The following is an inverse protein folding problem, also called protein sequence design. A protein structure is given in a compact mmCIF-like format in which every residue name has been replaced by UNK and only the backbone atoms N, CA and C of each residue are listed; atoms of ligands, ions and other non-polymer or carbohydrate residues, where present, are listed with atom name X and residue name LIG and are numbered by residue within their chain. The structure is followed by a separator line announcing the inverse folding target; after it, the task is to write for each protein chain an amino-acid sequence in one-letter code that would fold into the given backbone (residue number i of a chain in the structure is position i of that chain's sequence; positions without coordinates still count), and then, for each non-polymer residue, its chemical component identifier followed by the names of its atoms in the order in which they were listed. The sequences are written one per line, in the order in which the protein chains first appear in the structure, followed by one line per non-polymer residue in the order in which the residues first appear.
data_IF_532270348105
#
_entry.id   IF_532270348105
#
_cell.length_a   1.000
_cell.length_b   1.000
_cell.length_c   1.000
_cell.angle_alpha   90.00
_cell.angle_beta   90.00
_cell.angle_gamma   90.00
#
_symmetry.space_group_name_H-M   'P 1'
#
loop_
_entity.id
_entity.type
_entity.pdbx_description
1 polymer ?
#
# COMPACT_ATOMS: atom_id res chain seq x y z
N UNK A 1 -58.00 5.21 8.53
CA UNK A 1 -56.67 4.68 6.91
C UNK A 1 -55.49 5.29 7.53
N UNK A 2 -54.69 4.02 7.72
CA UNK A 2 -53.13 4.24 8.32
C UNK A 2 -52.84 3.85 6.78
N UNK A 3 -52.10 4.73 5.64
CA UNK A 3 -51.39 4.77 4.96
C UNK A 3 -49.63 4.84 5.48
N UNK A 4 -49.15 3.31 5.28
CA UNK A 4 -48.22 3.11 5.40
C UNK A 4 -47.48 3.31 4.59
N UNK A 5 -46.30 4.30 5.06
CA UNK A 5 -45.23 4.63 4.03
C UNK A 5 -44.26 3.55 3.94
N UNK A 6 -44.41 2.79 3.29
CA UNK A 6 -43.02 1.61 2.94
C UNK A 6 -42.83 1.71 1.19
N UNK A 7 -42.15 2.83 1.11
CA UNK A 7 -41.59 2.77 -0.27
C UNK A 7 -40.57 4.04 -0.57
N UNK A 8 -39.47 3.40 -0.41
CA UNK A 8 -38.00 4.04 -0.17
C UNK A 8 -36.87 3.15 -0.12
N UNK A 9 -36.83 1.90 0.35
CA UNK A 9 -35.33 1.11 0.62
C UNK A 9 -35.01 0.45 -0.69
N UNK A 10 -35.49 -0.14 -1.31
CA UNK A 10 -34.73 -0.92 -2.95
C UNK A 10 -34.10 -0.05 -3.72
N UNK A 11 -33.97 1.42 -3.94
CA UNK A 11 -33.16 2.50 -4.46
C UNK A 11 -31.80 2.59 -4.39
N UNK A 12 -31.09 1.58 -3.08
CA UNK A 12 -30.08 1.79 -2.61
C UNK A 12 -29.19 0.78 -2.23
N UNK A 13 -29.93 -0.56 -2.78
CA UNK A 13 -29.37 -2.03 -2.65
C UNK A 13 -27.89 -2.11 -3.17
N UNK A 14 -28.18 -1.41 -4.42
CA UNK A 14 -26.85 -1.76 -5.05
C UNK A 14 -25.33 -1.16 -4.28
N UNK A 15 -25.65 -0.06 -3.36
CA UNK A 15 -24.62 0.53 -2.97
C UNK A 15 -24.29 -0.02 -1.27
N UNK A 16 -23.27 -1.86 -1.35
CA UNK A 16 -23.18 -2.36 -0.36
C UNK A 16 -21.78 -2.52 -0.55
N UNK A 17 -20.89 -2.94 0.32
CA UNK A 17 -19.17 -3.71 0.82
C UNK A 17 -19.36 -4.44 -0.21
N UNK A 18 -19.64 -5.67 -0.85
CA UNK A 18 -19.43 -6.20 -2.05
C UNK A 18 -19.16 -5.59 -2.88
N UNK A 19 -19.99 -4.91 -3.51
CA UNK A 19 -19.85 -4.44 -5.00
C UNK A 19 -19.08 -3.05 -4.81
N UNK A 20 -18.82 -2.21 -3.58
CA UNK A 20 -18.01 -0.86 -3.44
C UNK A 20 -16.59 -1.92 -3.77
N UNK A 21 -16.13 -3.30 -3.01
CA UNK A 21 -14.84 -3.86 -3.02
C UNK A 21 -14.88 -4.46 -4.35
N UNK A 22 -15.74 -5.20 -5.30
CA UNK A 22 -15.40 -5.34 -5.98
C UNK A 22 -15.38 -4.20 -7.66
N UNK A 23 -15.76 -3.28 -7.01
CA UNK A 23 -15.73 -1.95 -8.38
C UNK A 23 -14.14 -1.41 -8.17
N UNK A 24 -13.55 -1.53 -6.42
CA UNK A 24 -12.35 -0.93 -6.58
C UNK A 24 -11.13 -1.92 -6.88
N UNK A 25 -11.39 -3.14 -7.03
CA UNK A 25 -10.54 -3.82 -7.64
C UNK A 25 -10.69 -4.41 -9.24
N UNK A 26 -11.90 -3.85 -9.77
CA UNK A 26 -11.83 -4.01 -11.34
C UNK A 26 -11.20 -2.63 -11.52
N UNK A 27 -11.23 -1.23 -11.11
CA UNK A 27 -10.67 -0.51 -10.99
C UNK A 27 -9.28 -0.42 -11.25
N UNK A 28 -8.50 -0.84 -9.85
CA UNK A 28 -7.38 -1.04 -9.69
C UNK A 28 -6.52 -2.22 -10.76
N UNK A 29 -7.59 -3.04 -11.62
CA UNK A 29 -6.77 -3.88 -13.00
C UNK A 29 -7.05 -3.17 -14.06
N UNK A 30 -7.95 -1.96 -14.02
CA UNK A 30 -8.00 -1.18 -15.08
C UNK A 30 -6.67 -0.28 -15.02
N UNK A 31 -6.05 0.53 -13.94
CA UNK A 31 -4.79 1.22 -14.03
C UNK A 31 -3.71 0.03 -14.33
N UNK A 32 -3.59 -0.75 -13.51
CA UNK A 32 -2.60 -2.18 -13.77
C UNK A 32 -2.41 -1.82 -15.31
N UNK A 33 -3.55 -2.19 -16.04
CA UNK A 33 -3.29 -2.58 -17.47
C UNK A 33 -2.94 -1.21 -18.31
N UNK A 34 -3.57 -0.44 -17.63
CA UNK A 34 -3.17 0.93 -18.26
C UNK A 34 -1.77 1.04 -18.26
N UNK A 35 -0.86 0.85 -17.43
CA UNK A 35 0.25 1.07 -17.08
C UNK A 35 1.16 0.36 -17.76
N UNK A 36 1.23 -1.15 -17.27
CA UNK A 36 1.39 -2.61 -18.74
C UNK A 36 1.23 -2.32 -20.10
N UNK A 37 0.26 -2.03 -20.54
CA UNK A 37 0.30 -1.51 -21.53
C UNK A 37 0.91 -0.20 -22.50
N UNK A 38 1.23 1.02 -21.11
CA UNK A 38 1.89 2.29 -21.90
C UNK A 38 3.42 1.29 -21.03
N UNK A 39 3.88 0.69 -20.88
CA UNK A 39 5.50 0.51 -21.02
C UNK A 39 5.92 -0.43 -21.76
N UNK A 40 4.81 -1.07 -22.15
CA UNK A 40 4.75 -2.44 -23.57
C UNK A 40 5.23 -1.42 -24.85
N UNK A 41 4.19 -0.58 -25.17
CA UNK A 41 4.18 0.20 -26.11
C UNK A 41 5.41 0.73 -27.03
N UNK A 42 6.66 1.16 -26.02
CA UNK A 42 7.82 1.43 -26.52
C UNK A 42 8.43 0.84 -27.32
N UNK A 43 7.81 -1.07 -26.92
CA UNK A 43 8.97 -1.82 -27.12
C UNK A 43 8.83 -2.57 -28.26
N UNK A 44 7.17 -2.27 -28.69
CA UNK A 44 6.62 -2.76 -30.44
C UNK A 44 6.36 -1.44 -31.05
N UNK A 45 6.61 -0.11 -30.77
CA UNK A 45 6.57 0.77 -31.44
C UNK A 45 7.93 1.66 -31.01
N UNK A 46 8.33 2.50 -32.21
CA UNK A 46 9.67 3.18 -32.08
C UNK A 46 8.80 4.54 -31.49
N UNK A 47 7.88 5.06 -30.53
CA UNK A 47 7.03 5.79 -30.12
C UNK A 47 7.73 6.01 -28.30
N UNK A 48 8.20 6.82 -28.31
CA UNK A 48 7.97 7.92 -26.88
C UNK A 48 7.17 8.05 -26.46
N UNK A 49 6.66 7.35 -25.62
CA UNK A 49 5.59 8.22 -24.36
C UNK A 49 5.60 8.74 -23.43
N UNK A 50 5.46 10.00 -23.21
CA UNK A 50 5.90 11.26 -22.51
C UNK A 50 4.38 10.85 -20.59
N UNK A 51 4.39 11.93 -19.70
CA UNK A 51 4.14 11.78 -18.63
C UNK A 51 2.86 12.23 -19.23
N UNK A 52 2.51 12.95 -19.83
CA UNK A 52 0.89 13.22 -20.45
C UNK A 52 0.17 12.09 -20.78
N UNK A 53 0.99 11.54 -21.67
CA UNK A 53 0.27 10.09 -22.17
C UNK A 53 -0.44 9.13 -20.82
N UNK A 54 0.32 8.66 -19.80
CA UNK A 54 -0.07 7.99 -18.62
C UNK A 54 -0.96 9.04 -18.04
N UNK A 55 -0.98 10.34 -17.25
CA UNK A 55 -1.78 10.95 -16.69
C UNK A 55 -3.08 10.96 -16.83
N UNK A 56 -3.33 11.68 -18.55
CA UNK A 56 -4.68 11.73 -19.09
C UNK A 56 -5.71 10.19 -18.69
N UNK A 57 -4.72 8.95 -18.65
CA UNK A 57 -5.36 7.78 -19.06
C UNK A 57 -5.41 6.97 -17.13
N UNK A 58 -4.61 7.38 -16.54
CA UNK A 58 -5.00 6.90 -15.35
C UNK A 58 -5.93 8.01 -14.19
N UNK A 59 -5.74 9.39 -14.52
CA UNK A 59 -6.38 10.37 -13.82
C UNK A 59 -7.61 9.89 -13.25
N UNK A 60 -8.72 9.36 -14.27
CA UNK A 60 -9.97 9.41 -13.69
C UNK A 60 -9.90 7.57 -13.16
N UNK A 61 -8.89 6.75 -13.18
CA UNK A 61 -9.44 5.71 -12.79
C UNK A 61 -8.54 5.65 -11.39
N UNK A 62 -7.99 6.68 -11.00
CA UNK A 62 -6.67 6.53 -9.71
C UNK A 62 -7.97 7.55 -8.92
N UNK A 63 -8.78 8.78 -9.42
CA UNK A 63 -9.74 9.69 -8.53
C UNK A 63 -10.64 8.29 -8.51
N UNK A 64 -11.59 7.84 -9.22
CA UNK A 64 -12.73 6.48 -8.62
C UNK A 64 -11.70 5.40 -7.65
N UNK A 65 -10.55 5.29 -7.84
CA UNK A 65 -10.15 4.25 -6.85
C UNK A 65 -9.96 5.07 -5.68
N UNK A 66 -10.12 6.25 -5.33
CA UNK A 66 -9.71 6.98 -4.20
C UNK A 66 -10.79 6.85 -3.67
N UNK A 67 -12.13 7.50 -3.76
CA UNK A 67 -13.36 7.59 -3.84
C UNK A 67 -14.20 6.58 -3.21
N UNK A 68 -13.78 5.29 -3.98
CA UNK A 68 -14.13 3.81 -4.01
C UNK A 68 -13.51 3.52 -2.36
N UNK A 69 -11.87 3.44 -2.08
CA UNK A 69 -11.98 3.53 -0.43
C UNK A 69 -12.25 4.47 0.15
N UNK A 70 -12.79 5.41 0.26
CA UNK A 70 -13.03 6.13 0.98
C UNK A 70 -15.06 5.62 1.32
N UNK A 71 -15.53 5.40 0.14
CA UNK A 71 -16.89 4.76 0.54
C UNK A 71 -16.61 3.10 1.10
N UNK A 72 -15.80 2.59 0.77
CA UNK A 72 -15.67 0.99 1.58
C UNK A 72 -15.96 1.34 3.39
N UNK A 73 -14.72 2.03 3.65
CA UNK A 73 -14.66 2.51 4.87
C UNK A 73 -15.88 2.81 5.68
N UNK A 74 -16.60 3.66 4.75
CA UNK A 74 -17.87 4.60 5.67
C UNK A 74 -18.96 3.32 5.51
N UNK A 75 -19.05 2.71 4.50
CA UNK A 75 -20.38 1.78 4.44
C UNK A 75 -20.75 1.20 5.68
N UNK A 76 -19.58 0.68 6.24
CA UNK A 76 -19.67 -0.20 7.94
C UNK A 76 -20.66 0.19 8.91
N UNK A 77 -20.31 1.59 9.21
CA UNK A 77 -21.25 2.84 10.28
C UNK A 77 -22.18 3.75 9.30
N UNK A 78 -22.21 4.15 8.02
CA UNK A 78 -22.75 5.11 7.67
C UNK A 78 -23.68 4.84 6.72
N UNK A 79 -24.78 5.34 6.70
CA UNK A 79 -25.96 4.97 5.92
C UNK A 79 -25.45 5.78 4.17
N UNK A 80 -26.33 4.87 3.53
CA UNK A 80 -26.02 4.62 1.90
C UNK A 80 -26.30 6.27 1.20
N UNK A 81 -27.36 6.99 2.24
CA UNK A 81 -27.89 8.14 1.78
C UNK A 81 -26.94 9.55 2.30
N UNK A 82 -26.05 8.80 3.78
CA UNK A 82 -24.95 10.17 3.80
C UNK A 82 -23.67 9.96 3.18
N UNK A 83 -23.60 8.85 2.75
CA UNK A 83 -21.97 8.67 1.79
C UNK A 83 -22.57 9.33 -0.15
N UNK A 84 -24.00 9.37 0.01
CA UNK A 84 -24.03 10.13 -1.53
C UNK A 84 -24.49 11.26 -1.01
N UNK A 85 -24.60 11.85 -0.07
CA UNK A 85 -24.26 13.57 0.18
C UNK A 85 -22.79 13.57 0.49
N UNK A 86 -22.23 12.83 1.17
CA UNK A 86 -20.72 13.25 1.13
C UNK A 86 -20.36 13.32 -0.57
N UNK A 87 -20.32 12.36 -1.59
CA UNK A 87 -19.84 12.56 -2.69
C UNK A 87 -20.40 13.41 -3.38
N UNK A 88 -21.58 14.04 -2.98
CA UNK A 88 -22.00 15.13 -4.20
C UNK A 88 -21.23 16.65 -3.12
N UNK A 89 -21.01 16.61 -1.92
CA UNK A 89 -19.94 17.66 -1.33
C UNK A 89 -18.81 17.83 -2.27
N UNK A 90 -18.07 16.20 -2.13
CA UNK A 90 -16.68 16.24 -2.78
C UNK A 90 -16.92 17.04 -3.91
N UNK A 91 -17.92 16.09 -4.73
CA UNK A 91 -18.08 16.50 -6.56
C UNK A 91 -18.18 18.17 -6.40
N UNK A 92 -19.09 18.77 -5.91
CA UNK A 92 -18.88 20.49 -5.56
C UNK A 92 -17.83 21.18 -5.26
N UNK A 93 -17.14 20.40 -4.56
CA UNK A 93 -15.91 20.80 -3.71
C UNK A 93 -14.69 21.08 -4.68
N UNK A 94 -14.65 19.61 -5.88
CA UNK A 94 -14.22 19.37 -6.44
C UNK A 94 -14.08 20.46 -8.03
N UNK A 95 -15.15 21.39 -8.42
CA UNK A 95 -16.01 21.77 -9.20
C UNK A 95 -15.26 23.46 -8.74
N UNK A 96 -15.82 23.58 -7.31
CA UNK A 96 -14.88 24.69 -6.99
C UNK A 96 -13.45 24.70 -6.77
N UNK A 97 -12.49 23.93 -6.19
CA UNK A 97 -11.24 23.95 -6.38
C UNK A 97 -10.59 24.16 -7.65
N UNK A 98 -11.74 23.79 -8.91
CA UNK A 98 -11.50 24.08 -10.70
C UNK A 98 -11.08 25.07 -10.77
N UNK A 99 -12.58 26.08 -10.41
CA UNK A 99 -12.80 27.08 -10.71
C UNK A 99 -11.79 28.38 -10.34
N UNK A 100 -11.07 27.86 -8.61
CA UNK A 100 -10.45 28.82 -7.98
C UNK A 100 -8.95 28.39 -8.47
N UNK A 101 -9.02 27.38 -8.82
CA UNK A 101 -7.68 26.82 -8.95
C UNK A 101 -6.27 27.00 -7.72
N UNK A 102 -6.66 26.55 -6.36
CA UNK A 102 -5.63 27.11 -5.53
C UNK A 102 -4.52 26.54 -5.18
N UNK A 103 -4.26 25.61 -6.34
CA UNK A 103 -2.73 25.00 -6.48
C UNK A 103 -2.38 25.23 -7.79
N UNK A 104 -2.79 26.02 -8.88
CA UNK A 104 -2.55 26.32 -9.85
C UNK A 104 -2.25 25.15 -10.91
N UNK A 105 -2.49 24.02 -10.71
CA UNK A 105 -2.32 22.91 -11.45
C UNK A 105 -3.97 21.99 -11.22
N UNK A 106 -4.18 21.95 -12.35
CA UNK A 106 -5.51 21.49 -12.49
C UNK A 106 -5.90 19.96 -12.09
N UNK A 107 -4.70 19.13 -12.13
CA UNK A 107 -4.55 17.60 -11.97
C UNK A 107 -4.67 17.78 -10.08
N UNK A 108 -3.36 18.43 -9.98
CA UNK A 108 -4.00 18.72 -8.09
C UNK A 108 -4.87 18.93 -8.04
N UNK A 109 -5.59 20.49 -8.30
CA UNK A 109 -7.24 20.86 -7.63
C UNK A 109 -8.31 19.69 -8.39
N UNK A 110 -8.34 19.30 -9.11
CA UNK A 110 -9.33 17.77 -9.33
C UNK A 110 -9.10 17.06 -8.00
N UNK A 111 -7.83 16.45 -8.10
CA UNK A 111 -7.75 15.38 -7.02
C UNK A 111 -7.64 15.87 -5.52
N UNK A 112 -7.32 16.90 -5.45
CA UNK A 112 -6.96 16.93 -3.61
C UNK A 112 -8.27 16.90 -3.07
N UNK A 113 -9.47 17.50 -3.45
CA UNK A 113 -10.93 16.99 -2.80
C UNK A 113 -11.16 15.44 -2.10
N UNK A 114 -10.87 15.07 -3.38
CA UNK A 114 -11.28 13.42 -3.56
C UNK A 114 -10.16 12.91 -2.27
N UNK A 115 -8.74 13.01 -2.58
CA UNK A 115 -7.64 12.75 -1.77
C UNK A 115 -7.77 13.19 -0.06
N UNK A 116 -8.33 14.42 -0.18
CA UNK A 116 -8.85 14.41 0.88
C UNK A 116 -10.02 14.00 1.71
N UNK A 117 -11.23 13.70 0.92
CA UNK A 117 -12.07 12.97 1.61
C UNK A 117 -11.85 11.14 2.09
N UNK A 118 -11.27 10.55 1.12
CA UNK A 118 -10.09 9.34 1.14
C UNK A 118 -9.68 9.16 2.38
N UNK A 119 -8.95 10.30 2.78
CA UNK A 119 -7.65 10.45 4.27
C UNK A 119 -8.39 10.81 4.83
N UNK A 120 -9.97 11.40 5.17
CA UNK A 120 -10.76 11.89 6.29
C UNK A 120 -11.94 10.68 6.80
N UNK A 121 -12.09 9.57 6.02
CA UNK A 121 -12.79 8.25 5.81
C UNK A 121 -12.00 7.79 6.39
N UNK A 122 -10.83 7.39 6.78
CA UNK A 122 -10.06 6.67 7.08
C UNK A 122 -9.95 6.91 8.26
N UNK A 123 -8.94 8.45 8.93
CA UNK A 123 -9.31 8.53 10.01
C UNK A 123 -10.59 8.59 10.68
N UNK A 124 -11.81 9.21 10.19
CA UNK A 124 -12.98 8.74 11.04
C UNK A 124 -13.29 7.23 11.60
N UNK A 125 -13.17 6.16 10.65
CA UNK A 125 -13.31 4.95 10.46
C UNK A 125 -12.18 4.30 11.86
N UNK A 126 -10.44 4.83 11.69
CA UNK A 126 -9.46 4.45 12.81
C UNK A 126 -10.06 4.92 14.40
N UNK A 127 -10.56 6.71 14.11
CA UNK A 127 -11.19 6.56 15.12
C UNK A 127 -12.52 5.90 15.94
N UNK A 128 -12.97 5.22 15.19
CA UNK A 128 -14.75 4.80 15.00
C UNK A 128 -14.36 3.22 15.90
N UNK A 129 -12.85 2.76 15.71
CA UNK A 129 -12.00 1.76 16.22
C UNK A 129 -12.81 1.14 17.61
N UNK A 130 -13.80 0.26 18.09
CA UNK A 130 -14.41 -0.18 19.58
C UNK A 130 -13.09 -0.94 19.87
N UNK A 131 -11.89 -1.36 19.17
CA UNK A 131 -10.61 -2.23 19.69
C UNK A 131 -9.58 -2.26 19.14
N UNK A 132 -8.34 -1.43 19.76
CA UNK A 132 -7.22 -1.83 18.95
C UNK A 132 -6.78 -3.21 18.95
N UNK A 133 -6.98 -4.02 18.22
CA UNK A 133 -6.35 -5.13 17.91
C UNK A 133 -5.83 -5.13 16.55
N UNK A 134 -4.48 -6.21 16.30
CA UNK A 134 -4.06 -6.19 14.85
C UNK A 134 -4.54 -6.04 14.15
N UNK A 135 -5.78 -7.39 14.08
CA UNK A 135 -7.02 -7.47 13.25
C UNK A 135 -7.86 -6.07 12.72
N UNK A 136 -7.89 -5.47 13.44
CA UNK A 136 -8.55 -4.20 13.33
C UNK A 136 -8.41 -3.02 12.75
N UNK A 137 -6.56 -2.55 13.04
CA UNK A 137 -6.13 -1.75 12.58
C UNK A 137 -5.20 -1.83 11.32
N UNK A 138 -4.67 -3.65 10.84
CA UNK A 138 -4.15 -3.71 9.80
C UNK A 138 -4.66 -2.93 8.46
N UNK A 139 -5.91 -3.42 8.04
CA UNK A 139 -6.76 -3.34 6.93
C UNK A 139 -6.81 -1.75 6.57
N UNK A 140 -6.72 -0.85 7.88
CA UNK A 140 -6.70 0.91 8.01
C UNK A 140 -5.43 1.15 7.31
N UNK A 141 -4.42 0.35 8.16
CA UNK A 141 -2.94 0.93 7.67
C UNK A 141 -2.80 0.23 6.00
N UNK A 142 -3.37 -0.32 5.36
CA UNK A 142 -3.18 -0.85 4.42
C UNK A 142 -3.89 0.30 3.63
N UNK A 143 -5.08 1.23 4.01
CA UNK A 143 -6.02 2.13 2.97
C UNK A 143 -5.14 3.41 3.09
N UNK A 144 -4.39 3.30 4.61
CA UNK A 144 -3.21 4.97 4.67
C UNK A 144 -2.59 4.69 3.60
N UNK A 145 -2.10 3.33 3.35
CA UNK A 145 -0.54 3.14 2.45
C UNK A 145 -1.16 3.72 0.86
N UNK A 146 -2.18 2.79 0.67
CA UNK A 146 -2.62 2.98 -0.68
C UNK A 146 -2.89 4.81 -0.89
N UNK A 147 -3.72 5.16 -0.08
CA UNK A 147 -3.68 6.73 -0.46
C UNK A 147 -2.62 7.42 -0.37
N UNK A 148 -1.39 7.36 0.30
CA UNK A 148 -0.26 7.79 0.26
C UNK A 148 -0.01 7.92 -0.55
N UNK A 149 0.42 6.43 -1.20
CA UNK A 149 0.88 6.48 -2.77
C UNK A 149 -0.12 7.16 -3.41
N UNK A 150 -1.34 7.35 -3.67
CA UNK A 150 -1.62 7.93 -5.11
C UNK A 150 -1.88 9.29 -5.17
N UNK A 151 -1.62 10.11 -3.52
CA UNK A 151 -1.36 11.39 -3.14
C UNK A 151 0.06 11.53 -3.62
N UNK A 152 1.12 11.26 -3.50
CA UNK A 152 2.42 10.74 -4.15
C UNK A 152 2.59 11.01 -5.42
N UNK A 153 2.40 10.35 -6.04
CA UNK A 153 2.02 9.94 -7.43
C UNK A 153 1.61 11.10 -8.01
N UNK A 154 0.65 11.93 -7.85
CA UNK A 154 -0.52 12.47 -8.26
C UNK A 154 0.83 14.11 -7.89
N UNK A 155 0.69 14.44 -6.77
CA UNK A 155 1.62 15.60 -6.53
C UNK A 155 3.25 15.55 -7.56
N UNK A 156 3.98 14.33 -6.84
CA UNK A 156 5.39 14.44 -7.80
C UNK A 156 5.38 14.18 -9.12
N UNK A 157 4.28 13.80 -9.93
CA UNK A 157 4.10 13.63 -11.58
C UNK A 157 3.57 15.18 -11.97
N UNK A 158 3.36 16.09 -11.13
CA UNK A 158 2.27 17.27 -11.52
C UNK A 158 3.07 18.19 -11.40
N UNK A 159 3.89 18.01 -10.24
CA UNK A 159 4.96 19.84 -9.41
C UNK A 159 6.49 18.98 -9.69
N UNK A 160 6.72 17.72 -10.66
CA UNK A 160 8.07 17.69 -11.00
C UNK A 160 8.39 19.07 -11.48
N UNK A 161 10.07 19.69 -11.64
CA UNK A 161 10.69 20.40 -12.12
C UNK A 161 11.71 19.77 -12.80
N UNK A 162 11.83 19.75 -14.64
CA UNK A 162 12.84 19.43 -15.44
C UNK A 162 13.66 20.49 -16.33
N UNK A 163 15.07 20.36 -16.10
CA UNK A 163 15.60 21.42 -16.66
C UNK A 163 17.10 20.63 -17.42
N UNK A 164 17.62 21.84 -18.02
CA UNK A 164 18.96 21.07 -18.11
C UNK A 164 19.65 22.53 -18.89
N UNK A 165 21.10 22.40 -18.43
CA UNK A 165 22.18 23.55 -18.08
C UNK A 165 23.72 22.85 -18.96
N UNK A 166 24.16 23.93 -19.59
CA UNK A 166 25.16 23.41 -19.96
C UNK A 166 26.65 24.10 -18.97
N UNK A 167 27.41 22.92 -18.36
CA UNK A 167 28.44 23.83 -17.51
C UNK A 167 29.66 23.44 -17.76
N UNK A 168 30.43 24.75 -17.54
CA UNK A 168 32.35 23.90 -17.39
C UNK A 168 32.63 23.74 -16.77
N UNK A 169 33.51 22.74 -17.01
CA UNK A 169 34.74 22.60 -15.07
C UNK A 169 35.05 23.69 -14.53
N UNK A 170 34.50 24.04 -13.28
CA UNK A 170 34.72 24.90 -12.07
C UNK A 170 33.79 25.66 -12.06
N UNK A 171 32.59 25.93 -12.90
CA UNK A 171 31.27 26.58 -13.27
C UNK A 171 30.37 26.29 -12.41
N UNK A 172 29.69 27.26 -11.67
CA UNK A 172 27.89 26.69 -10.98
C UNK A 172 27.23 26.92 -12.15
N UNK A 173 26.54 25.85 -12.68
CA UNK A 173 25.17 25.50 -13.69
C UNK A 173 23.99 25.84 -12.73
N UNK A 174 23.19 26.63 -12.70
CA UNK A 174 21.57 27.29 -12.30
C UNK A 174 20.56 26.75 -13.57
N UNK A 175 19.76 25.76 -12.83
CA UNK A 175 18.82 25.36 -13.42
C UNK A 175 17.43 25.70 -13.73
N UNK A 176 16.65 26.61 -14.91
CA UNK A 176 15.33 27.22 -14.86
C UNK A 176 14.70 26.72 -14.04
N UNK A 177 13.80 27.30 -12.83
CA UNK A 177 12.35 26.75 -12.11
C UNK A 177 13.24 25.89 -10.55
N UNK A 178 14.58 25.76 -10.31
CA UNK A 178 14.88 24.49 -9.87
C UNK A 178 15.72 25.28 -8.73
N UNK A 179 15.23 24.52 -7.53
CA UNK A 179 15.44 24.98 -6.61
C UNK A 179 17.55 24.56 -5.74
N UNK A 180 17.56 23.71 -7.12
CA UNK A 180 19.00 23.03 -6.80
C UNK A 180 19.96 24.04 -7.73
N UNK A 181 21.60 24.12 -7.53
CA UNK A 181 22.13 24.17 -8.57
C UNK A 181 23.75 23.34 -8.64
N UNK A 182 24.30 23.15 -9.50
CA UNK A 182 25.69 22.09 -9.80
C UNK A 182 26.76 22.90 -9.66
N UNK A 183 27.83 22.64 -9.52
CA UNK A 183 29.31 22.73 -9.71
C UNK A 183 29.79 21.77 -10.64
N UNK A 184 30.10 21.89 -11.47
CA UNK A 184 31.20 20.56 -12.32
C UNK A 184 32.76 20.83 -11.39
N UNK A 185 33.62 20.16 -10.41
CA UNK A 185 34.42 19.87 -9.82
C UNK A 185 35.62 19.64 -11.00
N UNK A 186 35.34 18.57 -11.94
CA UNK A 186 36.26 17.65 -12.51
C UNK A 186 35.35 17.13 -13.63
N UNK A 187 36.05 17.21 -14.86
CA UNK A 187 35.88 16.23 -16.11
C UNK A 187 36.53 15.24 -16.73
N UNK A 188 36.91 14.13 -16.68
CA UNK A 188 38.06 13.35 -16.91
C UNK A 188 37.65 12.14 -17.38
N UNK A 189 38.15 11.42 -18.20
CA UNK A 189 38.00 10.39 -19.50
C UNK A 189 39.13 9.45 -19.16
N UNK A 190 38.58 8.16 -19.31
CA UNK A 190 39.28 6.90 -19.50
C UNK A 190 39.08 5.67 -20.11
N UNK A 191 39.49 4.77 -20.59
CA UNK A 191 38.70 3.80 -21.44
C UNK A 191 38.60 2.50 -20.15
N UNK A 192 37.45 1.74 -20.52
CA UNK A 192 37.34 0.58 -18.99
C UNK A 192 37.05 -0.35 -19.87
N UNK A 193 37.10 -2.22 -19.22
CA UNK A 193 36.55 -3.42 -19.74
C UNK A 193 37.90 -3.82 -20.88
N UNK A 194 37.68 -4.75 -21.43
CA UNK A 194 38.24 -5.18 -22.38
C UNK A 194 38.97 -4.37 -23.85
N UNK A 195 40.24 -4.68 -23.86
CA UNK A 195 40.65 -4.42 -25.55
C UNK A 195 39.43 -5.12 -26.89
N UNK A 196 38.86 -4.04 -27.52
CA UNK A 196 38.22 -3.82 -28.35
C UNK A 196 37.82 -3.02 -29.31
N UNK A 197 38.19 -3.99 -30.59
CA UNK A 197 38.51 -3.06 -32.30
C UNK A 197 39.51 -2.34 -32.19
N UNK A 198 40.74 -2.78 -31.12
CA UNK A 198 42.40 -1.45 -31.38
C UNK A 198 42.09 -0.25 -30.47
N UNK A 199 40.88 -0.24 -29.54
CA UNK A 199 40.65 0.24 -28.68
C UNK A 199 41.25 0.04 -27.20
N UNK A 200 41.94 0.78 -26.01
CA UNK A 200 42.41 -0.18 -24.68
C UNK A 200 41.77 -0.63 -24.19
N UNK A 201 39.89 -0.42 -24.33
CA UNK A 201 39.08 -0.46 -23.39
C UNK A 201 37.80 -0.81 -24.16
N UNK A 202 36.62 -1.65 -24.21
CA UNK A 202 35.14 -1.32 -24.43
C UNK A 202 34.37 -0.64 -24.32
N UNK A 203 34.65 -0.03 -23.57
CA UNK A 203 34.51 1.56 -23.52
C UNK A 203 35.12 2.67 -23.01
N UNK A 204 34.51 3.69 -23.53
CA UNK A 204 35.20 5.31 -23.11
C UNK A 204 34.52 5.89 -21.92
N UNK A 205 34.84 6.35 -20.86
CA UNK A 205 34.01 7.04 -19.84
C UNK A 205 34.77 7.74 -19.83
N UNK A 206 33.43 9.28 -19.50
CA UNK A 206 34.20 9.93 -18.82
C UNK A 206 32.94 10.75 -18.39
N UNK A 207 33.69 10.53 -16.64
CA UNK A 207 33.29 11.25 -15.22
C UNK A 207 32.93 12.78 -15.23
N UNK A 208 32.25 12.90 -14.64
CA UNK A 208 31.81 14.40 -13.97
C UNK A 208 31.39 14.74 -12.86
N UNK A 209 32.55 14.92 -12.21
CA UNK A 209 32.79 15.26 -10.65
C UNK A 209 31.89 16.42 -10.45
N UNK A 210 30.83 16.16 -9.46
CA UNK A 210 29.90 17.49 -9.14
C UNK A 210 29.70 18.04 -8.10
N UNK A 211 29.70 18.82 -7.12
CA UNK A 211 29.35 19.21 -5.85
C UNK A 211 27.38 19.61 -6.31
N UNK A 212 26.87 19.14 -5.75
CA UNK A 212 25.41 19.54 -5.01
C UNK A 212 25.11 21.13 -4.52
N UNK A 213 24.53 21.92 -4.21
CA UNK A 213 23.89 23.11 -3.49
C UNK A 213 22.44 23.10 -3.89
N UNK A 214 21.81 23.70 -2.68
CA UNK A 214 20.73 24.24 -2.10
C UNK A 214 20.48 25.69 -1.16
N UNK A 215 20.20 26.59 -2.22
CA UNK A 215 20.05 28.32 -1.81
C UNK A 215 21.45 28.01 -1.14
N UNK A 216 22.56 27.82 -1.74
CA UNK A 216 24.00 27.99 -1.43
C UNK A 216 24.50 27.49 -0.59
N UNK A 217 23.91 26.41 -0.25
CA UNK A 217 24.24 25.73 0.78
C UNK A 217 25.47 24.25 -0.19
N UNK A 218 25.79 24.36 0.04
CA UNK A 218 26.66 22.63 0.07
C UNK A 218 25.47 21.10 0.51
N UNK A 219 25.10 20.34 -0.41
CA UNK A 219 24.59 19.43 0.18
C UNK A 219 25.13 17.94 -0.04
N UNK A 220 26.26 18.08 -1.09
CA UNK A 220 26.22 16.16 -1.52
C UNK A 220 27.09 16.89 -2.93
N UNK A 221 28.05 15.42 -2.42
CA UNK A 221 29.30 15.50 -4.04
C UNK A 221 29.12 13.90 -4.16
N UNK A 222 29.62 14.40 -5.79
CA UNK A 222 29.38 12.83 -6.27
C UNK A 222 29.21 12.67 -7.87
N UNK A 223 29.47 11.61 -8.25
CA UNK A 223 29.85 11.62 -10.04
C UNK A 223 29.03 11.18 -10.88
N UNK A 224 28.70 11.73 -11.72
CA UNK A 224 28.19 11.20 -12.95
C UNK A 224 28.75 10.28 -14.44
N UNK A 225 28.50 9.36 -14.80
CA UNK A 225 29.50 8.51 -15.97
C UNK A 225 28.72 8.87 -17.20
N UNK A 226 29.49 9.37 -18.14
CA UNK A 226 28.86 8.99 -19.58
C UNK A 226 29.58 8.09 -20.24
N UNK A 227 29.38 6.77 -21.01
CA UNK A 227 29.46 5.83 -21.36
C UNK A 227 29.15 5.44 -22.70
N UNK A 228 30.57 5.61 -23.55
CA UNK A 228 30.44 5.79 -25.08
C UNK A 228 30.77 3.88 -25.12
N UNK A 229 30.01 2.91 -25.60
CA UNK A 229 30.47 1.22 -25.52
C UNK A 229 30.36 1.44 -26.87
N UNK A 230 31.57 0.97 -26.84
CA UNK A 230 31.78 0.42 -28.81
C UNK A 230 31.45 -1.03 -28.89
N UNK A 231 31.51 -1.88 -27.96
CA UNK A 231 31.43 -3.13 -28.33
C UNK A 231 29.32 -3.47 -28.99
N UNK A 232 29.08 -2.48 -28.11
CA UNK A 232 27.79 -2.27 -28.29
C UNK A 232 26.63 -1.39 -29.43
N UNK A 233 27.80 -0.64 -29.50
CA UNK A 233 27.54 0.67 -30.70
C UNK A 233 26.36 1.91 -29.82
N UNK A 234 26.61 1.93 -28.42
CA UNK A 234 25.47 2.25 -27.67
C UNK A 234 26.57 3.38 -26.60
N UNK A 235 25.31 4.81 -26.46
CA UNK A 235 26.38 5.56 -25.27
C UNK A 235 25.13 5.41 -24.23
N UNK A 236 24.96 5.55 -22.96
CA UNK A 236 24.33 5.49 -21.93
C UNK A 236 25.34 6.34 -20.95
N UNK A 237 24.48 6.62 -20.24
CA UNK A 237 24.28 8.10 -18.86
C UNK A 237 24.55 7.39 -17.25
N UNK A 238 24.91 7.12 -16.77
CA UNK A 238 24.55 7.15 -15.16
C UNK A 238 23.86 8.27 -14.36
N UNK A 239 22.83 8.12 -13.59
CA UNK A 239 21.66 8.65 -12.82
C UNK A 239 22.36 8.89 -11.66
N UNK A 240 22.55 10.22 -11.30
CA UNK A 240 22.78 10.15 -9.39
C UNK A 240 21.40 10.49 -9.06
N UNK A 241 21.45 9.90 -7.75
CA UNK A 241 19.84 10.50 -7.24
C UNK A 241 20.21 11.18 -5.52
N UNK A 242 19.74 12.10 -5.17
CA UNK A 242 19.35 12.83 -3.84
C UNK A 242 18.14 12.59 -3.88
N UNK A 243 18.22 11.97 -2.22
CA UNK A 243 17.11 11.77 -1.47
C UNK A 243 17.09 12.33 -0.64
N UNK A 244 15.94 13.28 -0.26
CA UNK A 244 15.42 14.28 1.13
C UNK A 244 14.12 13.50 1.52
N UNK A 245 13.56 14.05 2.46
CA UNK A 245 12.14 13.98 3.36
C UNK A 245 11.31 14.09 2.25
N UNK A 246 11.36 15.31 1.27
CA UNK A 246 10.30 16.46 0.61
C UNK A 246 10.29 16.20 -0.89
N UNK A 247 11.82 15.69 -0.95
CA UNK A 247 12.04 16.01 -2.56
C UNK A 247 13.16 14.56 -3.10
N UNK A 248 13.03 14.18 -4.32
CA UNK A 248 14.30 13.47 -4.59
C UNK A 248 14.66 14.21 -6.40
N UNK A 249 16.08 14.54 -6.28
CA UNK A 249 16.46 14.80 -7.57
C UNK A 249 17.49 14.34 -8.39
N UNK A 250 17.14 14.14 -9.38
CA UNK A 250 17.65 13.41 -10.10
C UNK A 250 18.90 14.20 -11.48
N UNK A 251 19.96 13.82 -11.06
CA UNK A 251 21.06 14.26 -11.96
C UNK A 251 21.41 13.36 -13.22
N UNK A 252 21.59 13.35 -14.39
CA UNK A 252 22.62 13.09 -15.58
C UNK A 252 22.91 13.89 -16.26
N UNK A 253 23.89 13.27 -17.40
CA UNK A 253 24.63 13.66 -18.20
C UNK A 253 24.34 13.48 -19.81
N UNK A 254 23.66 14.16 -20.58
CA UNK A 254 22.85 14.73 -21.61
C UNK A 254 23.65 14.39 -22.71
N UNK A 255 25.30 14.75 -22.41
CA UNK A 255 26.28 15.25 -23.33
C UNK A 255 27.81 15.93 -22.63
N UNK A 256 28.34 15.48 -23.41
CA UNK A 256 29.82 15.94 -22.42
C UNK A 256 30.58 15.87 -24.13
N UNK A 257 31.92 17.57 -23.97
CA UNK A 257 32.30 17.76 -25.02
C UNK A 257 33.36 18.44 -23.95
N UNK A 258 34.91 18.10 -24.27
CA UNK A 258 36.23 18.61 -23.66
C UNK A 258 35.60 19.00 -22.12
N UNK A 259 35.61 20.38 -21.77
CA UNK A 259 35.55 20.75 -20.84
C UNK A 259 34.51 21.10 -20.06
N UNK A 260 33.31 21.02 -21.25
CA UNK A 260 31.75 21.16 -20.60
C UNK A 260 30.49 19.54 -20.65
N UNK A 261 29.88 19.77 -19.83
CA UNK A 261 28.82 18.86 -19.48
C UNK A 261 27.23 19.49 -20.16
N UNK A 262 26.49 18.75 -20.59
CA UNK A 262 24.64 19.45 -20.22
C UNK A 262 24.47 18.25 -20.03
N UNK A 263 24.06 19.05 -18.41
CA UNK A 263 23.28 18.33 -17.00
C UNK A 263 22.03 18.33 -17.32
N UNK A 264 21.28 17.13 -17.28
CA UNK A 264 19.91 17.26 -17.24
C UNK A 264 19.60 16.94 -15.13
N UNK A 265 18.47 17.71 -14.73
CA UNK A 265 18.56 17.69 -13.42
C UNK A 265 16.85 17.38 -13.92
N UNK A 266 16.45 16.51 -12.61
CA UNK A 266 14.56 16.73 -12.28
C UNK A 266 14.82 16.67 -10.76
N UNK A 267 13.68 17.33 -10.66
CA UNK A 267 13.64 17.60 -8.96
C UNK A 267 11.87 17.04 -8.65
N UNK A 268 11.67 16.10 -8.09
CA UNK A 268 10.40 15.52 -7.65
C UNK A 268 10.09 15.10 -6.32
N UNK A 269 9.11 16.24 -6.16
CA UNK A 269 8.71 16.52 -4.72
C UNK A 269 7.71 15.52 -4.29
N UNK A 270 7.90 15.07 -2.71
CA UNK A 270 6.73 14.28 -2.21
C UNK A 270 6.94 12.70 -2.88
N UNK A 271 8.30 12.22 -3.63
CA UNK A 271 8.06 10.64 -4.00
C UNK A 271 8.09 9.89 -2.68
N UNK A 272 8.56 10.72 -1.83
CA UNK A 272 8.60 9.69 -0.25
C UNK A 272 7.52 9.38 0.31
N UNK A 273 6.27 10.28 -0.26
CA UNK A 273 4.73 9.48 -0.02
C UNK A 273 4.86 8.30 -0.76
N UNK A 274 4.83 8.31 -1.92
CA UNK A 274 5.08 6.90 -2.84
C UNK A 274 5.56 5.59 -1.75
N UNK A 275 6.80 5.83 -1.35
CA UNK A 275 7.87 5.00 -0.70
C UNK A 275 6.85 4.47 0.92
N UNK A 276 6.87 5.51 1.80
CA UNK A 276 6.55 5.39 2.76
C UNK A 276 4.81 4.88 2.69
N UNK A 277 3.87 4.84 2.03
CA UNK A 277 2.96 4.39 1.56
C UNK A 277 3.10 2.73 1.18
N UNK A 278 4.10 2.90 0.22
CA UNK A 278 4.66 0.94 -0.01
C UNK A 278 4.69 0.38 1.29
N UNK A 279 5.81 1.07 2.11
CA UNK A 279 6.39 0.42 3.30
C UNK A 279 4.56 0.08 4.43
N UNK A 280 3.58 1.35 4.45
CA UNK A 280 2.61 1.37 5.29
C UNK A 280 1.94 -0.13 4.76
N UNK A 281 1.52 0.19 3.75
CA UNK A 281 0.80 -1.19 2.28
C UNK A 281 1.26 -2.67 2.95
N UNK A 282 2.80 -2.99 2.60
CA UNK A 282 3.58 -3.76 2.61
C UNK A 282 3.42 -4.36 4.66
N UNK A 283 3.69 -3.63 5.24
CA UNK A 283 3.33 -3.69 6.98
C UNK A 283 1.81 -3.93 7.07
N UNK A 284 1.21 -3.50 6.67
CA UNK A 284 -0.48 -3.92 7.15
C UNK A 284 -0.60 -5.12 6.35
N UNK A 285 -0.11 -5.14 5.17
CA UNK A 285 -0.58 -7.03 4.98
C UNK A 285 0.27 -7.84 5.47
N UNK A 286 1.57 -7.73 6.19
CA UNK A 286 1.91 -8.77 6.63
C UNK A 286 1.31 -8.68 8.27
N UNK A 287 1.06 -7.39 8.77
CA UNK A 287 0.00 -7.75 10.26
C UNK A 287 -0.83 -8.39 10.09
N UNK A 288 -1.97 -7.96 9.40
CA UNK A 288 -2.96 -8.80 8.41
C UNK A 288 -2.50 -10.19 8.67
N UNK A 289 -1.51 -10.96 7.77
CA UNK A 289 -1.34 -11.90 7.82
C UNK A 289 -0.85 -12.50 8.81
N UNK A 290 0.23 -12.26 10.24
CA UNK A 290 0.08 -12.62 11.57
C UNK A 290 -0.98 -12.44 12.08
N UNK A 291 -1.93 -11.58 11.87
CA UNK A 291 -2.86 -11.80 12.90
C UNK A 291 -4.15 -12.79 12.00
N UNK A 292 -4.30 -13.43 11.05
CA UNK A 292 -4.97 -14.50 10.55
C UNK A 292 -4.42 -15.96 10.82
N UNK A 293 -2.78 -15.61 10.85
CA UNK A 293 -2.81 -16.95 11.72
C UNK A 293 -2.81 -17.17 12.97
N UNK A 294 -2.16 -16.38 13.99
CA UNK A 294 -2.27 -16.25 15.38
C UNK A 294 -3.76 -16.56 15.79
N UNK A 295 -5.21 -16.09 14.86
CA UNK A 295 -6.10 -16.32 15.60
C UNK A 295 -6.42 -17.60 14.79
N UNK A 296 -5.72 -18.21 13.66
CA UNK A 296 -6.37 -19.77 13.63
C UNK A 296 -5.44 -20.58 14.71
N UNK A 297 -4.37 -20.17 15.36
CA UNK A 297 -3.86 -20.98 15.88
C UNK A 297 -4.08 -21.05 17.35
N UNK A 298 -4.74 -19.79 17.90
CA UNK A 298 -5.77 -19.83 18.92
C UNK A 298 -7.17 -20.11 18.89
N UNK A 299 -7.62 -20.68 17.52
CA UNK A 299 -9.24 -21.41 17.80
C UNK A 299 -8.61 -22.57 17.67
N UNK A 300 -7.54 -23.15 17.12
CA UNK A 300 -7.18 -24.70 17.51
C UNK A 300 -6.94 -24.76 18.84
N UNK A 301 -6.38 -24.03 19.36
CA UNK A 301 -6.09 -24.61 21.15
C UNK A 301 -7.14 -24.27 21.71
N UNK A 302 -8.32 -23.85 21.23
CA UNK A 302 -9.34 -23.54 22.15
C UNK A 302 -10.55 -24.62 21.82
N UNK A 303 -10.20 -24.77 20.77
CA UNK A 303 -11.14 -26.33 20.49
C UNK A 303 -10.61 -27.21 21.40
N UNK A 304 -8.99 -27.84 21.24
CA UNK A 304 -8.70 -28.74 21.92
C UNK A 304 -8.81 -28.73 23.52
N UNK A 305 -9.16 -27.47 23.79
CA UNK A 305 -9.13 -27.48 25.73
C UNK A 305 -10.47 -27.48 26.05
N UNK A 306 -11.23 -28.08 24.67
CA UNK A 306 -12.53 -27.53 24.70
C UNK A 306 -12.82 -29.08 24.96
N UNK A 307 -12.35 -29.94 23.84
CA UNK A 307 -12.30 -31.31 24.05
C UNK A 307 -11.62 -32.07 24.90
N UNK A 308 -10.43 -31.90 25.59
CA UNK A 308 -9.81 -31.82 26.76
C UNK A 308 -11.18 -32.02 28.45
N UNK A 309 -11.58 -30.65 27.71
CA UNK A 309 -12.72 -30.72 29.30
C UNK A 309 -13.68 -31.57 29.18
N UNK A 310 -14.30 -31.70 28.09
CA UNK A 310 -15.38 -32.88 28.02
C UNK A 310 -14.98 -34.08 28.23
N UNK A 311 -14.01 -34.93 27.67
CA UNK A 311 -13.58 -35.45 27.66
C UNK A 311 -13.40 -36.07 29.39
N UNK A 312 -12.59 -34.67 30.29
CA UNK A 312 -12.31 -35.44 31.88
C UNK A 312 -13.72 -35.12 32.66
N UNK A 313 -14.44 -34.58 31.63
CA UNK A 313 -16.25 -34.34 31.91
C UNK A 313 -17.02 -35.46 32.12
N UNK A 314 -16.59 -36.46 31.05
CA UNK A 314 -17.06 -38.04 30.49
C UNK A 314 -16.29 -39.09 31.38
N UNK A 315 -14.92 -38.70 31.89
CA UNK A 315 -14.50 -39.54 32.79
C UNK A 315 -14.86 -39.35 34.34
N UNK A 316 -14.94 -38.21 34.99
CA UNK A 316 -15.32 -38.37 36.01
C UNK A 316 -17.28 -38.37 36.51
N UNK A 317 -17.76 -38.80 34.89
CA UNK A 317 -19.20 -39.00 35.09
C UNK A 317 -19.61 -40.88 35.16
N UNK A 318 -18.37 -41.84 34.33
CA UNK A 318 -18.29 -42.62 34.42
C UNK A 318 -17.68 -43.22 35.58
N UNK A 319 -17.03 -42.95 36.19
CA UNK A 319 -16.49 -43.34 37.31
C UNK A 319 -17.25 -43.35 38.73
N UNK A 320 -18.20 -42.38 38.44
CA UNK A 320 -19.53 -41.79 39.80
C UNK A 320 -20.52 -42.99 39.32
N UNK A 321 -20.61 -43.28 38.28
CA UNK A 321 -22.18 -44.26 37.50
C UNK A 321 -21.11 -45.61 38.22
N UNK A 322 -20.06 -45.89 38.45
CA UNK A 322 -19.44 -47.26 38.55
C UNK A 322 -19.49 -47.44 40.04
N UNK A 323 -18.80 -46.36 40.49
CA UNK A 323 -19.10 -46.00 42.16
C UNK A 323 -20.33 -46.43 42.76
N UNK A 324 -21.53 -45.52 41.68
CA UNK A 324 -22.89 -45.97 42.39
C UNK A 324 -23.20 -47.35 42.10
N UNK A 325 -23.19 -47.81 40.84
CA UNK A 325 -23.69 -49.29 41.17
C UNK A 325 -23.06 -50.24 41.87
N UNK A 326 -21.14 -50.39 42.18
CA UNK A 326 -20.79 -50.95 43.42
C UNK A 326 -21.14 -50.62 44.36
N UNK A 327 -21.72 -49.72 45.13
CA UNK A 327 -22.65 -49.73 46.60
C UNK A 327 -23.99 -50.01 46.18
N UNK A 328 -25.05 -50.36 45.32
CA UNK A 328 -26.17 -50.43 44.72
C UNK A 328 -26.08 -51.90 45.14
N UNK A 329 -24.83 -52.70 44.37
CA UNK A 329 -24.41 -53.90 44.33
C UNK A 329 -24.53 -55.07 45.69
N UNK A 330 -23.71 -54.04 46.86
CA UNK A 330 -23.33 -54.13 47.93
C UNK A 330 -25.03 -54.66 48.95
N UNK A 331 -25.60 -53.39 48.79
CA UNK A 331 -26.81 -53.46 49.62
C UNK A 331 -27.98 -54.59 49.37
N UNK A 332 -27.74 -55.01 48.05
CA UNK A 332 -28.45 -55.95 47.27
C UNK A 332 -28.32 -57.34 48.08
N UNK A 333 -26.49 -57.36 47.98
CA UNK A 333 -26.45 -58.91 48.58
C UNK A 333 -26.59 -59.13 49.79
N UNK A 334 -26.24 -57.82 50.39
CA UNK A 334 -27.05 -57.81 51.72
C UNK A 334 -28.35 -58.52 52.72
N UNK A 335 -28.87 -57.61 51.69
CA UNK A 335 -30.75 -57.87 51.69
C UNK A 335 -30.98 -59.54 51.29
N UNK A 336 -30.94 -59.74 50.42
CA UNK A 336 -30.88 -61.69 50.19
C UNK A 336 -30.17 -62.29 51.16
N UNK A 337 -28.72 -62.13 51.91
CA UNK A 337 -28.57 -62.39 52.69
C UNK A 337 -29.37 -62.93 54.17
N UNK A 338 -29.91 -61.54 54.48
CA UNK A 338 -30.97 -61.27 55.76
C UNK A 338 -32.33 -62.64 55.22
N UNK A 339 -32.64 -62.50 54.47
CA UNK A 339 -33.74 -62.98 53.88
C UNK A 339 -33.66 -64.74 53.76
N UNK A 340 -32.50 -65.31 53.50
CA UNK A 340 -31.81 -66.24 53.25
C UNK A 340 -31.91 -67.09 54.65
N UNK A 341 -31.45 -65.83 55.99
CA UNK A 341 -31.08 -66.33 57.25
C UNK A 341 -32.33 -66.58 57.96
N UNK A 342 -33.54 -65.41 57.61
CA UNK A 342 -35.26 -65.51 57.80
C UNK A 342 -35.74 -66.91 57.59
N UNK A 343 -35.64 -67.35 56.26
CA UNK A 343 -36.00 -68.56 56.07
C UNK A 343 -35.66 -69.88 56.60
N UNK A 344 -34.02 -69.75 56.62
CA UNK A 344 -33.74 -70.68 57.41
C UNK A 344 -34.18 -70.61 58.97
N UNK A 345 -34.08 -69.39 59.47
CA UNK A 345 -34.52 -69.69 61.04
C UNK A 345 -36.30 -70.24 61.04
N UNK A 346 -36.80 -70.00 59.98
CA UNK A 346 -38.76 -70.55 59.87
C UNK A 346 -38.27 -72.05 59.48
N UNK A 347 -37.89 -72.25 58.73
CA UNK A 347 -37.97 -74.24 58.40
C UNK A 347 -37.05 -75.10 59.76
N UNK A 348 -36.05 -73.90 59.95
CA UNK A 348 -35.57 -74.64 61.63
C UNK A 348 -36.86 -74.81 62.52
N UNK A 349 -37.74 -73.79 62.45
CA UNK A 349 -38.68 -73.74 63.66
C UNK A 349 -40.01 -74.74 63.24
N UNK A 350 -39.65 -75.24 61.88
CA UNK A 350 -40.41 -76.46 61.52
C UNK A 350 -40.24 -77.87 61.41
#
# INVERSE_FOLDING_TARGET
MKQSTMKSTKSFEFINSHNVMLAAIIMFSVLFMILIIGMLIPLFTDATLDAGWFNNRTMLPTLLLALLLGVCLLLIDVSPTKILINLAIVLVTTVLFVYLSPFHNAAIDVSAPTFLFATLAIIYRIIRLPKLTLRSVSPHIIHIGIVLILIGIVVSTNTRIDGSTVIHDGELGVFDGQPYAVKITGISDRYEGAPYEGQPGSSYVTMIDFELYHGGTLIDRDEVKFITDFKWGQSYATNYVYRSLTEEVFITTKMVEGNYANLYMRTAPWITAVWGGIILMSLGIVLLMYSVRTGKEGAKSAETIKERKKETKKEKRGKREELGNEEEKGDIDRKYEELLQKELSELKAR
#
